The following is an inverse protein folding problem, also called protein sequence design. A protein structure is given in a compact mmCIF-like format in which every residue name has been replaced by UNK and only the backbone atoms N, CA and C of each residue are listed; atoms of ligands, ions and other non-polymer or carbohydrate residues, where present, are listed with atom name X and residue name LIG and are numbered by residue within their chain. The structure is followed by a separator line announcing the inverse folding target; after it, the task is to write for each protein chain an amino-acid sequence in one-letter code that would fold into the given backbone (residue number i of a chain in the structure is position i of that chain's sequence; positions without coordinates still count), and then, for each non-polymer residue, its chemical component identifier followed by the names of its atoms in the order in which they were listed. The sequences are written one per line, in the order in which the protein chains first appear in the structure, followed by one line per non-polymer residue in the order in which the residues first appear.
data_IF_345139083845
#
_entry.id   IF_345139083845
#
_cell.length_a   1.000
_cell.length_b   1.000
_cell.length_c   1.000
_cell.angle_alpha   90.00
_cell.angle_beta   90.00
_cell.angle_gamma   90.00
#
_symmetry.space_group_name_H-M   'P 1'
#
loop_
_entity.id
_entity.type
_entity.pdbx_description
1 polymer ?
#
# COMPACT_ATOMS: atom_id res chain seq x y z
N UNK A 1 -6.11 4.27 11.27
CA UNK A 1 -5.65 5.76 10.91
C UNK A 1 -5.34 6.18 9.27
N UNK A 2 -4.88 7.35 9.37
CA UNK A 2 -4.64 7.44 7.52
C UNK A 2 -2.79 7.35 7.41
N UNK A 3 -2.70 6.45 6.58
CA UNK A 3 -1.56 6.57 5.66
C UNK A 3 -1.53 7.84 5.06
N UNK A 4 -0.32 8.82 5.14
CA UNK A 4 0.40 9.69 4.21
C UNK A 4 1.35 9.24 3.38
N UNK A 5 1.65 9.72 1.88
CA UNK A 5 1.91 9.41 1.09
C UNK A 5 3.16 8.69 1.13
N UNK A 6 4.14 9.10 2.16
CA UNK A 6 5.60 9.04 2.27
C UNK A 6 5.49 7.56 3.18
N UNK A 7 4.54 7.54 4.07
CA UNK A 7 4.11 6.17 4.81
C UNK A 7 3.51 5.08 3.97
N UNK A 8 3.26 5.07 2.76
CA UNK A 8 2.96 4.15 1.97
C UNK A 8 3.93 3.96 1.45
N UNK A 9 4.64 4.52 0.76
CA UNK A 9 5.83 4.43 -0.41
C UNK A 9 7.13 3.77 1.01
N UNK A 10 7.37 4.06 2.05
CA UNK A 10 8.28 3.54 3.01
C UNK A 10 7.34 1.87 3.22
N UNK A 11 6.42 1.93 3.53
CA UNK A 11 5.91 0.66 3.64
C UNK A 11 5.79 -0.57 2.24
N UNK A 12 5.75 0.20 0.99
CA UNK A 12 5.61 -0.79 0.00
C UNK A 12 7.47 -0.85 -0.27
N UNK A 13 8.22 0.10 0.40
CA UNK A 13 9.77 -0.14 0.11
C UNK A 13 11.12 -1.12 1.50
N UNK A 14 10.40 -1.51 2.36
CA UNK A 14 10.22 -2.23 3.48
C UNK A 14 9.91 -3.74 2.72
N UNK A 15 9.10 -3.67 2.34
CA UNK A 15 8.97 -5.12 1.83
C UNK A 15 9.21 -4.91 0.63
N UNK A 16 10.39 -4.83 0.01
CA UNK A 16 11.15 -4.44 -0.99
C UNK A 16 10.72 -4.78 -2.61
N UNK A 17 9.20 -4.61 -2.73
CA UNK A 17 7.89 -4.84 -4.11
C UNK A 17 8.29 -3.53 -4.74
N UNK A 18 7.94 -4.01 -5.61
CA UNK A 18 7.69 -3.00 -7.07
C UNK A 18 6.23 -2.55 -6.54
N UNK A 19 5.63 -1.18 -6.82
CA UNK A 19 4.26 -0.56 -7.13
C UNK A 19 3.42 -1.57 -7.31
N UNK A 20 3.88 -2.44 -8.79
CA UNK A 20 2.98 -3.21 -9.51
C UNK A 20 2.97 -4.42 -8.52
N UNK A 21 3.91 -5.04 -8.24
CA UNK A 21 3.41 -6.45 -7.15
C UNK A 21 2.50 -5.97 -5.58
N UNK A 22 3.40 -4.24 -5.15
CA UNK A 22 2.21 -4.20 -3.62
C UNK A 22 0.81 -4.23 -4.45
N UNK A 23 0.48 -3.16 -5.36
CA UNK A 23 -1.20 -3.08 -6.04
C UNK A 23 -1.67 -4.45 -6.00
N UNK A 24 -0.75 -5.69 -6.38
CA UNK A 24 -1.42 -6.79 -6.41
C UNK A 24 -1.88 -7.28 -5.51
N UNK A 25 -0.83 -7.44 -4.47
CA UNK A 25 -1.25 -7.66 -2.62
C UNK A 25 -2.41 -7.29 -2.59
N UNK A 26 -2.43 -5.86 -2.69
CA UNK A 26 -3.69 -4.79 -2.33
C UNK A 26 -5.40 -4.85 -3.00
N UNK A 27 -4.82 -5.99 -4.09
CA UNK A 27 -5.89 -5.59 -4.63
C UNK A 27 -6.64 -5.05 -5.95
N UNK A 28 -5.40 -3.57 -5.75
CA UNK A 28 -5.75 -2.52 -7.28
C UNK A 28 -4.71 -2.55 -7.80
N UNK A 29 -4.87 -1.76 -8.52
CA UNK A 29 -3.79 -0.82 -9.81
C UNK A 29 -2.57 -0.31 -8.87
N UNK A 30 -1.65 -0.61 -10.21
CA UNK A 30 -0.27 0.04 -9.71
C UNK A 30 -0.52 1.71 -10.23
N UNK A 31 -1.17 1.98 -10.89
CA UNK A 31 -1.92 3.64 -10.40
C UNK A 31 -2.36 3.96 -9.40
N UNK A 32 -3.43 3.25 -8.94
CA UNK A 32 -3.84 3.56 -7.65
C UNK A 32 -2.59 4.34 -6.37
N UNK A 33 -1.45 3.14 -6.18
CA UNK A 33 -0.54 3.00 -5.15
C UNK A 33 0.32 4.26 -5.82
N UNK A 34 0.56 4.33 -7.04
CA UNK A 34 1.41 5.62 -7.12
C UNK A 34 0.88 6.99 -7.34
N UNK A 35 -1.18 6.77 -7.36
CA UNK A 35 -1.91 8.28 -6.95
C UNK A 35 -1.07 8.39 -5.37
N UNK A 36 -1.77 6.89 -4.31
CA UNK A 36 -1.27 7.19 -3.08
C UNK A 36 -0.07 7.73 -2.64
N UNK A 37 1.21 7.51 -3.15
CA UNK A 37 2.35 7.52 -2.92
C UNK A 37 2.73 9.47 -3.43
N UNK A 38 1.84 9.61 -4.14
CA UNK A 38 2.03 11.30 -5.10
C UNK A 38 0.83 12.30 -3.79
N UNK A 39 -0.03 11.54 -2.99
CA UNK A 39 -0.79 12.42 -2.23
C UNK A 39 -2.06 12.89 -3.09
N UNK A 40 -2.06 12.50 -4.66
CA UNK A 40 -3.42 12.63 -5.10
C UNK A 40 -4.33 12.59 -5.00
N UNK A 41 -4.17 10.77 -4.40
CA UNK A 41 -5.54 10.01 -3.79
C UNK A 41 -5.24 8.95 -2.17
N UNK A 42 -6.06 8.94 -1.59
CA UNK A 42 -6.31 8.21 -0.25
C UNK A 42 -6.70 6.81 -0.89
N UNK A 43 -6.05 5.79 0.33
CA UNK A 43 -6.59 4.37 0.37
C UNK A 43 -8.16 4.77 1.02
N UNK A 44 -8.81 3.28 0.90
CA UNK A 44 -10.18 3.49 1.38
C UNK A 44 -10.35 1.93 1.10
N UNK A 45 -11.43 1.92 2.12
CA UNK A 45 -12.21 0.81 2.00
C UNK A 45 -11.06 -0.40 2.29
N UNK A 46 -11.27 -1.33 1.79
CA UNK A 46 -10.65 -3.09 1.77
C UNK A 46 -9.01 -2.25 1.83
N UNK A 47 -8.59 -1.76 0.52
CA UNK A 47 -7.41 -1.31 0.48
C UNK A 47 -6.26 -1.04 1.97
N UNK A 48 -7.76 0.19 2.95
CA UNK A 48 -7.00 0.74 3.93
C UNK A 48 -6.39 -0.31 4.91
N UNK A 49 -7.17 -1.55 5.10
CA UNK A 49 -7.35 -2.43 5.99
C UNK A 49 -6.44 -3.34 5.42
N UNK A 50 -5.62 -3.50 4.61
CA UNK A 50 -5.07 -4.13 4.02
C UNK A 50 -3.72 -3.81 4.44
N UNK A 51 -3.17 -2.56 3.70
CA UNK A 51 -2.44 -1.31 4.25
C UNK A 51 -2.09 -1.91 5.85
N UNK A 52 -2.90 -1.56 6.53
CA UNK A 52 -2.55 -1.56 7.77
C UNK A 52 -2.47 -3.27 8.29
N UNK A 53 -2.70 -4.20 7.60
CA UNK A 53 -2.18 -5.38 7.68
C UNK A 53 -0.69 -5.73 7.59
N UNK A 54 -0.49 -5.36 6.45
CA UNK A 54 0.92 -5.42 6.02
C UNK A 54 2.03 -4.45 6.93
N UNK A 55 1.70 -2.91 7.33
CA UNK A 55 2.18 -2.29 8.52
C UNK A 55 2.79 -3.13 9.41
N UNK A 56 1.89 -3.76 10.14
CA UNK A 56 1.92 -4.55 11.52
C UNK A 56 2.30 -5.99 11.20
N UNK A 57 1.97 -6.49 10.36
CA UNK A 57 2.27 -8.38 9.72
C UNK A 57 3.52 -8.23 8.65
N UNK A 58 3.61 -7.61 7.71
CA UNK A 58 4.22 -7.86 6.61
C UNK A 58 2.97 -7.94 5.21
N UNK A 59 3.72 -8.00 4.15
CA UNK A 59 2.85 -8.81 2.80
C UNK A 59 2.57 -10.07 2.99
N UNK A 60 3.28 -10.52 3.55
CA UNK A 60 2.90 -12.20 3.88
C UNK A 60 1.52 -12.81 4.61
N UNK A 61 1.17 -11.59 5.39
CA UNK A 61 0.02 -11.76 5.75
C UNK A 61 -1.09 -12.04 4.95
N UNK A 62 -1.16 -11.16 3.95
CA UNK A 62 -2.03 -11.17 3.05
C UNK A 62 -1.56 -11.56 1.31
N UNK A 63 -0.71 -12.49 1.81
CA UNK A 63 -0.34 -13.33 0.28
C UNK A 63 -1.12 -14.24 0.08
#
# INVERSE_FOLDING_TARGET
HEFTPEEIKTLREREEVSQTVFARYLGVTKDSVSQWERGQRKPAGAALKLLSLVETKGLEAIA
#
